data_IF_236096102807
#
_entry.id   IF_236096102807
#
_cell.length_a   1.000
_cell.length_b   1.000
_cell.length_c   1.000
_cell.angle_alpha   90.00
_cell.angle_beta   90.00
_cell.angle_gamma   90.00
#
_symmetry.space_group_name_H-M   'P 1'
#
loop_
_entity.id
_entity.type
_entity.pdbx_description
1 polymer ?
#
# COMPACT_ATOMS: atom_id res chain seq x y z
N UNK A 1 -44.29 8.04 -8.51
CA UNK A 1 -43.29 8.39 -7.52
C UNK A 1 -43.52 7.45 -6.54
N UNK A 2 -44.62 6.51 -7.04
CA UNK A 2 -44.26 5.17 -6.22
C UNK A 2 -44.17 4.02 -6.52
N UNK A 3 -43.60 3.79 -7.81
CA UNK A 3 -42.71 3.03 -8.42
C UNK A 3 -41.57 2.75 -8.45
N UNK A 4 -40.89 3.89 -8.27
CA UNK A 4 -39.11 3.96 -8.08
C UNK A 4 -38.77 3.65 -6.37
N UNK A 5 -39.75 3.74 -5.68
CA UNK A 5 -39.39 3.23 -4.13
C UNK A 5 -40.05 1.93 -4.14
N UNK A 6 -40.25 1.22 -4.82
CA UNK A 6 -40.92 -0.23 -4.93
C UNK A 6 -39.32 -0.65 -5.47
N UNK A 7 -39.14 -0.15 -6.53
CA UNK A 7 -37.82 -0.78 -7.11
C UNK A 7 -36.67 -1.06 -6.34
N UNK A 8 -36.50 0.63 -5.59
CA UNK A 8 -35.25 0.49 -4.71
C UNK A 8 -35.08 -0.34 -3.53
N UNK A 9 -36.38 -0.64 -2.47
CA UNK A 9 -36.52 -1.77 -2.11
C UNK A 9 -36.37 -3.10 -2.68
N UNK A 10 -36.57 -3.41 -3.55
CA UNK A 10 -36.36 -4.87 -4.26
C UNK A 10 -34.90 -4.58 -4.31
N UNK A 11 -33.81 -3.48 -4.81
CA UNK A 11 -32.76 -3.35 -5.23
C UNK A 11 -31.79 -3.85 -3.78
N UNK A 12 -32.47 -3.49 -2.77
CA UNK A 12 -31.88 -3.29 -1.61
C UNK A 12 -31.60 -4.82 -0.75
N UNK A 13 -33.53 -5.90 -1.09
CA UNK A 13 -33.34 -7.27 -0.70
C UNK A 13 -32.40 -7.99 -1.33
N UNK A 14 -32.08 -7.41 -2.87
CA UNK A 14 -31.35 -8.86 -3.83
C UNK A 14 -30.18 -8.53 -2.97
N UNK A 15 -29.54 -7.91 -2.26
CA UNK A 15 -27.91 -7.18 -2.21
C UNK A 15 -27.17 -8.21 -1.01
N UNK A 16 -28.34 -9.10 -0.38
CA UNK A 16 -28.13 -9.54 0.96
C UNK A 16 -27.52 -10.95 1.12
N UNK A 17 -27.06 -11.67 0.42
CA UNK A 17 -27.59 -13.20 0.43
C UNK A 17 -26.22 -13.64 -0.75
N UNK A 18 -24.85 -13.26 -0.44
CA UNK A 18 -23.79 -14.13 -1.05
C UNK A 18 -22.24 -13.68 -0.05
N UNK A 19 -22.25 -12.88 0.86
CA UNK A 19 -21.11 -12.66 1.64
C UNK A 19 -20.46 -13.63 2.44
N UNK A 20 -21.11 -14.69 2.51
CA UNK A 20 -20.74 -15.22 3.68
C UNK A 20 -20.76 -17.11 3.19
N UNK A 21 -19.99 -17.43 2.05
CA UNK A 21 -19.96 -18.46 1.62
C UNK A 21 -18.03 -19.04 2.28
N UNK A 22 -18.17 -20.01 3.05
CA UNK A 22 -17.13 -20.16 3.09
C UNK A 22 -15.94 -20.82 2.02
N UNK A 23 -15.26 -20.58 1.65
CA UNK A 23 -14.09 -20.90 0.43
C UNK A 23 -13.95 -22.41 0.63
N UNK A 24 -14.94 -23.51 0.53
CA UNK A 24 -14.42 -24.93 1.00
C UNK A 24 -13.12 -25.55 0.07
N UNK A 25 -12.27 -25.45 0.00
CA UNK A 25 -11.17 -26.26 -0.40
C UNK A 25 -12.46 -27.54 -1.06
N UNK A 26 -11.87 -27.38 -1.98
CA UNK A 26 -12.83 -28.94 -3.23
C UNK A 26 -11.08 -29.55 -3.52
N UNK A 27 -12.03 -30.72 -2.28
CA UNK A 27 -10.71 -31.83 -2.23
C UNK A 27 -10.89 -32.21 -3.71
N UNK A 28 -10.04 -32.30 -4.19
CA UNK A 28 -9.86 -32.48 -5.67
C UNK A 28 -9.48 -34.05 -5.47
N UNK A 29 -10.13 -34.88 -5.70
CA UNK A 29 -10.09 -36.38 -5.29
C UNK A 29 -9.31 -37.25 -6.21
N UNK A 30 -7.87 -36.32 -6.00
CA UNK A 30 -6.86 -37.42 -6.97
C UNK A 30 -6.66 -39.22 -6.37
N UNK A 31 -8.08 -39.60 -7.51
CA UNK A 31 -7.97 -41.09 -8.07
C UNK A 31 -6.44 -41.43 -8.38
N UNK A 32 -5.69 -41.73 -7.93
CA UNK A 32 -4.33 -42.56 -8.28
C UNK A 32 -4.47 -43.79 -8.25
N UNK A 33 -4.70 -44.46 -8.96
CA UNK A 33 -4.22 -45.42 -9.66
C UNK A 33 -2.87 -45.87 -9.17
N UNK A 34 -3.09 -47.49 -8.13
CA UNK A 34 -1.72 -48.21 -7.98
C UNK A 34 -1.17 -48.95 -9.20
N UNK A 35 0.01 -48.32 -9.44
CA UNK A 35 1.14 -49.10 -10.11
C UNK A 35 2.96 -48.88 -10.15
N UNK A 36 2.80 -50.18 -9.62
CA UNK A 36 4.45 -50.94 -9.20
C UNK A 36 5.69 -50.66 -8.98
N UNK A 37 5.96 -50.56 -8.26
CA UNK A 37 7.68 -49.56 -8.03
C UNK A 37 8.67 -50.42 -8.41
N UNK A 38 9.51 -49.54 -9.38
CA UNK A 38 10.59 -49.56 -9.74
C UNK A 38 11.42 -48.27 -9.09
N UNK A 39 13.01 -48.91 -8.65
CA UNK A 39 13.60 -47.80 -8.16
C UNK A 39 13.56 -47.65 -6.48
N UNK A 40 14.06 -48.34 -5.69
CA UNK A 40 14.21 -47.94 -4.45
C UNK A 40 15.25 -46.62 -3.91
N UNK A 41 14.95 -45.40 -4.34
CA UNK A 41 16.07 -44.42 -3.55
C UNK A 41 15.10 -44.59 -1.85
N UNK A 42 16.13 -44.47 -1.18
CA UNK A 42 16.05 -44.58 0.29
C UNK A 42 15.81 -43.22 0.50
N UNK A 43 14.62 -42.59 0.57
CA UNK A 43 14.43 -41.23 1.19
C UNK A 43 14.29 -41.67 3.08
N UNK A 44 15.58 -40.80 3.78
CA UNK A 44 15.15 -41.39 5.25
C UNK A 44 14.21 -40.03 5.50
N UNK A 45 13.00 -40.86 6.44
CA UNK A 45 11.91 -40.13 7.18
C UNK A 45 12.00 -38.54 7.52
N UNK A 46 13.10 -38.44 7.95
CA UNK A 46 13.38 -37.14 8.04
C UNK A 46 13.36 -36.12 7.50
N UNK A 47 13.01 -36.39 6.17
CA UNK A 47 13.02 -35.73 4.85
C UNK A 47 11.89 -35.21 4.32
N UNK A 48 10.63 -37.01 4.98
CA UNK A 48 9.37 -36.94 4.19
C UNK A 48 8.53 -35.49 4.57
N UNK A 49 8.70 -35.64 5.89
CA UNK A 49 8.57 -34.20 7.12
C UNK A 49 8.92 -33.22 6.86
N UNK A 50 9.65 -32.54 5.91
CA UNK A 50 9.47 -31.12 4.79
C UNK A 50 7.78 -30.46 4.69
N UNK A 51 7.49 -29.96 6.03
CA UNK A 51 5.99 -29.61 6.26
C UNK A 51 5.98 -28.84 4.86
N UNK A 52 5.14 -28.98 3.73
CA UNK A 52 4.85 -27.83 2.99
C UNK A 52 3.66 -27.64 3.57
N UNK A 53 3.74 -26.11 4.36
CA UNK A 53 2.82 -25.60 5.16
C UNK A 53 3.26 -24.46 5.79
N UNK A 54 3.92 -23.38 4.12
CA UNK A 54 3.56 -22.27 4.58
C UNK A 54 1.78 -21.91 4.54
N UNK A 55 1.57 -22.01 5.75
CA UNK A 55 -0.31 -21.95 6.12
C UNK A 55 -0.99 -20.40 5.35
N UNK A 56 -1.13 -20.64 4.28
CA UNK A 56 -2.29 -19.80 3.83
C UNK A 56 -2.86 -18.76 4.70
N UNK A 57 -1.58 -17.58 5.22
CA UNK A 57 -2.12 -16.65 6.18
C UNK A 57 -2.97 -15.78 5.71
N UNK A 58 -4.26 -15.91 5.71
CA UNK A 58 -5.01 -14.98 5.01
C UNK A 58 -5.12 -13.53 5.81
N UNK A 59 -4.03 -12.86 5.49
CA UNK A 59 -4.03 -11.34 6.12
C UNK A 59 -5.19 -10.56 5.67
N UNK A 60 -6.12 -10.90 6.38
CA UNK A 60 -7.24 -9.15 6.00
C UNK A 60 -7.01 -8.11 6.87
N UNK A 61 -6.13 -7.63 5.32
CA UNK A 61 -6.07 -6.41 5.48
C UNK A 61 -4.81 -5.99 6.53
N UNK A 62 -5.30 -4.32 6.93
CA UNK A 62 -3.83 -3.79 8.18
C UNK A 62 -4.39 -4.26 9.43
N UNK A 63 -3.07 -4.83 10.17
CA UNK A 63 -3.46 -5.40 11.37
C UNK A 63 -4.01 -6.69 11.51
N UNK A 64 -4.22 -7.88 10.28
CA UNK A 64 -4.91 -8.81 9.98
C UNK A 64 -6.27 -8.54 10.54
N UNK A 65 -6.81 -7.14 10.69
CA UNK A 65 -8.40 -6.80 10.72
C UNK A 65 -9.01 -6.72 9.48
N UNK A 66 -10.50 -7.30 8.71
CA UNK A 66 -10.79 -7.26 7.51
C UNK A 66 -11.88 -6.32 7.86
N UNK A 67 -12.31 -5.71 6.20
CA UNK A 67 -13.17 -4.97 6.19
C UNK A 67 -14.46 -5.36 7.45
N UNK A 68 -15.13 -6.16 7.19
CA UNK A 68 -16.12 -5.90 8.55
C UNK A 68 -15.58 -6.23 9.89
N UNK A 69 -14.22 -6.49 10.54
CA UNK A 69 -13.99 -6.01 11.49
C UNK A 69 -14.08 -4.81 11.80
N UNK A 70 -13.23 -4.17 10.68
CA UNK A 70 -12.97 -2.87 11.22
C UNK A 70 -14.16 -1.81 10.96
N UNK A 71 -15.51 -1.76 10.61
CA UNK A 71 -16.82 -1.13 9.86
C UNK A 71 -17.11 -1.79 11.68
N UNK A 72 -17.17 -2.36 12.76
CA UNK A 72 -17.84 -2.77 14.12
C UNK A 72 -17.17 -1.75 14.67
N UNK A 73 -15.42 -1.78 14.95
CA UNK A 73 -14.85 -0.56 15.14
C UNK A 73 -15.31 0.65 15.07
N UNK A 74 -15.61 1.32 13.79
CA UNK A 74 -16.35 2.40 13.55
C UNK A 74 -17.05 2.90 14.33
N UNK A 75 -18.39 1.75 14.25
CA UNK A 75 -19.67 1.91 14.30
C UNK A 75 -19.46 2.17 16.17
N UNK A 76 -18.76 1.76 17.17
CA UNK A 76 -18.40 1.86 18.18
C UNK A 76 -17.58 2.82 18.13
N UNK A 77 -16.88 3.32 17.70
CA UNK A 77 -16.42 4.68 17.84
C UNK A 77 -17.21 6.23 17.61
N UNK A 78 -17.66 5.73 16.34
CA UNK A 78 -18.76 6.93 16.42
C UNK A 78 -19.89 6.78 17.33
N UNK A 79 -20.50 5.64 18.41
CA UNK A 79 -21.60 5.76 19.71
C UNK A 79 -20.58 6.39 20.26
N UNK A 80 -19.42 6.28 20.67
CA UNK A 80 -18.62 6.86 22.13
C UNK A 80 -17.98 8.31 21.70
N UNK A 81 -17.57 8.64 20.37
CA UNK A 81 -17.10 10.18 19.99
C UNK A 81 -19.03 10.85 18.81
N UNK A 82 -19.74 10.26 18.88
CA UNK A 82 -20.46 10.90 18.35
C UNK A 82 -20.23 11.10 16.13
N UNK A 83 -21.24 10.21 15.47
CA UNK A 83 -20.93 10.32 14.22
C UNK A 83 -20.05 12.00 13.59
N UNK A 84 -20.87 12.71 13.92
CA UNK A 84 -20.40 14.00 13.56
C UNK A 84 -18.86 14.23 13.65
N UNK A 85 -18.26 14.10 14.81
CA UNK A 85 -17.11 13.81 15.19
C UNK A 85 -15.90 13.43 14.23
N UNK A 86 -16.42 12.48 14.44
CA UNK A 86 -15.33 11.20 13.08
C UNK A 86 -15.42 11.80 12.04
N UNK A 87 -17.17 12.58 11.18
CA UNK A 87 -17.04 12.99 9.77
C UNK A 87 -16.24 14.15 9.94
N UNK A 88 -15.82 15.61 11.08
CA UNK A 88 -15.02 16.33 11.29
C UNK A 88 -13.89 16.38 10.50
N UNK A 89 -13.22 15.17 12.00
CA UNK A 89 -12.26 14.68 11.78
C UNK A 89 -11.39 14.29 10.74
N UNK A 90 -12.48 13.53 9.83
CA UNK A 90 -12.36 12.64 8.23
C UNK A 90 -12.08 13.91 7.64
N UNK A 91 -12.85 15.16 7.72
CA UNK A 91 -12.73 16.44 6.77
C UNK A 91 -11.43 16.90 6.45
N UNK A 92 -11.44 17.29 7.77
CA UNK A 92 -9.94 18.14 8.31
C UNK A 92 -8.84 16.59 8.20
N UNK A 93 -8.74 15.90 8.25
CA UNK A 93 -7.53 14.93 7.74
C UNK A 93 -7.52 14.81 6.42
N UNK A 94 -8.64 14.82 5.64
CA UNK A 94 -8.92 14.60 4.12
C UNK A 94 -7.89 15.98 3.69
N UNK A 95 -8.74 16.90 3.95
CA UNK A 95 -8.13 18.09 3.78
C UNK A 95 -6.33 18.33 3.61
N UNK A 96 -6.35 18.15 4.57
CA UNK A 96 -4.33 18.04 5.05
C UNK A 96 -3.87 16.81 4.20
N UNK A 97 -4.63 15.87 3.95
CA UNK A 97 -3.87 14.64 2.86
C UNK A 97 -4.17 15.08 1.59
N UNK A 98 -4.94 15.96 1.35
CA UNK A 98 -5.11 16.45 0.11
C UNK A 98 -4.02 17.54 -0.23
N UNK A 99 -3.55 18.52 0.69
CA UNK A 99 -2.39 19.57 0.64
C UNK A 99 -0.99 18.36 0.50
N UNK A 100 -1.13 17.94 1.24
CA UNK A 100 0.18 16.86 1.30
C UNK A 100 0.37 16.15 0.05
N UNK A 101 -0.62 16.03 -1.12
CA UNK A 101 -0.20 15.18 -2.15
C UNK A 101 0.38 16.28 -3.24
N UNK A 102 0.47 17.54 -3.02
CA UNK A 102 1.49 18.78 -3.89
C UNK A 102 2.43 18.47 -2.82
N UNK A 103 2.65 18.77 -2.01
CA UNK A 103 4.02 18.81 -1.18
C UNK A 103 5.33 17.75 -1.74
N UNK A 104 5.05 16.45 -2.19
CA UNK A 104 5.73 15.57 -2.39
C UNK A 104 6.25 15.90 -3.96
N UNK A 105 5.53 15.93 -4.66
CA UNK A 105 5.37 16.54 -6.18
C UNK A 105 6.41 17.51 -6.47
N UNK A 106 6.18 18.38 -5.70
CA UNK A 106 7.33 19.73 -5.57
C UNK A 106 8.84 19.26 -5.15
N UNK A 107 8.71 17.97 -3.75
CA UNK A 107 9.80 17.57 -3.11
C UNK A 107 10.04 17.01 -4.20
N UNK A 108 9.51 15.90 -5.14
CA UNK A 108 10.35 15.77 -6.52
C UNK A 108 10.52 16.09 -7.22
N UNK A 109 10.32 17.40 -7.77
CA UNK A 109 11.06 18.49 -8.85
C UNK A 109 12.12 19.01 -8.14
N UNK A 110 12.00 19.22 -7.17
CA UNK A 110 13.22 20.02 -7.01
C UNK A 110 14.31 18.70 -6.18
N UNK A 111 14.17 17.84 -6.12
CA UNK A 111 14.92 16.48 -5.95
C UNK A 111 15.52 16.20 -7.54
N UNK A 112 14.84 16.67 -8.49
CA UNK A 112 15.42 16.07 -9.64
C UNK A 112 16.29 16.99 -10.43
N UNK A 113 15.74 18.28 -10.22
CA UNK A 113 16.46 19.74 -10.10
C UNK A 113 18.21 20.27 -9.42
N UNK A 114 17.99 19.19 -8.50
CA UNK A 114 19.04 19.62 -7.60
C UNK A 114 20.15 18.33 -8.22
N UNK A 115 19.87 17.30 -8.53
CA UNK A 115 20.26 16.14 -9.04
C UNK A 115 21.37 16.76 -10.55
N UNK A 116 20.11 17.35 -11.12
CA UNK A 116 20.77 17.81 -12.78
C UNK A 116 21.71 19.04 -12.34
N UNK A 117 21.54 19.58 -11.57
CA UNK A 117 22.14 20.87 -11.28
C UNK A 117 23.73 19.90 -10.57
N UNK A 118 23.96 19.29 -9.59
CA UNK A 118 24.73 18.67 -9.33
C UNK A 118 25.99 17.59 -10.08
N UNK A 119 25.00 17.42 -11.27
CA UNK A 119 25.80 17.20 -11.89
C UNK A 119 26.45 17.93 -12.96
N UNK A 120 26.19 18.74 -13.43
CA UNK A 120 26.13 20.49 -14.12
C UNK A 120 27.53 20.53 -13.13
N UNK A 121 27.51 20.89 -12.07
CA UNK A 121 28.70 21.54 -11.32
C UNK A 121 29.64 20.21 -11.20
N UNK A 122 29.66 19.04 -11.29
CA UNK A 122 30.68 17.48 -11.33
C UNK A 122 31.34 17.79 -12.69
N UNK A 123 30.62 18.18 -14.21
CA UNK A 123 31.22 18.51 -15.82
C UNK A 123 31.75 19.92 -15.37
N UNK A 124 31.40 20.66 -15.05
CA UNK A 124 32.23 22.24 -15.15
C UNK A 124 33.95 21.69 -14.79
N UNK A 125 35.05 21.36 -16.25
CA UNK A 125 36.15 20.90 -15.66
C UNK A 125 36.54 22.84 -14.84
N UNK A 126 37.78 22.38 -13.84
CA UNK A 126 38.09 24.10 -13.11
C UNK A 126 38.46 24.45 -13.91
N UNK A 127 37.71 25.78 -14.75
CA UNK A 127 38.70 27.01 -15.48
C UNK A 127 38.40 27.94 -14.19
N UNK A 128 40.03 28.35 -13.55
CA UNK A 128 40.65 29.71 -13.18
C UNK A 128 39.73 30.17 -12.59
N UNK A 129 40.16 29.93 -11.16
CA UNK A 129 40.21 30.63 -10.35
C UNK A 129 41.52 31.66 -10.70
N UNK A 130 41.24 32.72 -11.95
CA UNK A 130 41.98 34.17 -12.23
C UNK A 130 41.99 34.92 -10.72
N UNK A 131 42.60 34.47 -9.62
CA UNK A 131 42.81 36.03 -8.97
C UNK A 131 43.08 36.90 -9.49
N UNK A 132 42.32 37.73 -10.15
CA UNK A 132 43.02 39.16 -10.40
C UNK A 132 43.72 40.30 -9.47
N UNK A 133 45.18 39.70 -9.34
CA UNK A 133 46.00 41.08 -8.70
C UNK A 133 45.48 42.59 -8.90
N UNK A 134 44.73 43.24 -7.79
CA UNK A 134 44.88 44.03 -7.73
C UNK A 134 46.00 45.04 -7.15
N UNK A 135 46.75 45.16 -7.52
CA UNK A 135 48.22 45.96 -7.44
C UNK A 135 47.75 47.33 -7.39
N UNK A 136 48.42 48.08 -6.09
CA UNK A 136 48.14 49.53 -5.60
C UNK A 136 48.67 50.23 -6.45
N UNK A 137 48.19 51.68 -6.42
CA UNK A 137 48.86 52.46 -6.90
C UNK A 137 48.10 54.16 -5.92
N UNK A 138 49.27 54.04 -5.11
CA UNK A 138 49.87 55.03 -4.28
C UNK A 138 49.87 56.50 -5.19
N UNK A 139 48.98 57.44 -5.02
CA UNK A 139 49.85 58.60 -5.62
C UNK A 139 48.49 60.22 -4.70
N UNK A 140 49.52 60.80 -3.55
CA UNK A 140 48.89 61.76 -3.23
C UNK A 140 48.20 62.59 -3.59
N UNK A 141 47.54 63.73 -3.42
CA UNK A 141 47.28 65.36 -2.89
C UNK A 141 46.97 65.73 -1.53
#
# INVERSE_FOLDING_TARGET
>A
MKSILSYFAAFMMMATASAFAPVTPQSFRSMTQPTIPTSSYYTPAALQHQRKSVANVQTMGLFGLGAPEIAIILVAAAFVLGPQKLAELGKDAGKIAGELKEVPKEFQKGLQEGEANANKLKQAPPASMDVETVEEKQKSE
#
